data_IF_182902029910
#
_entry.id   IF_182902029910
#
_cell.length_a   1.000
_cell.length_b   1.000
_cell.length_c   1.000
_cell.angle_alpha   90.00
_cell.angle_beta   90.00
_cell.angle_gamma   90.00
#
_symmetry.space_group_name_H-M   'P 1'
#
loop_
_entity.id
_entity.type
_entity.pdbx_description
1 polymer ?
#
# COMPACT_ATOMS: atom_id res chain seq x y z
N UNK A 1 -7.40 10.19 -4.13
CA UNK A 1 -8.28 10.98 -4.65
C UNK A 1 -8.66 12.52 -3.55
N UNK A 2 -9.16 13.38 -4.38
CA UNK A 2 -9.55 14.59 -3.67
C UNK A 2 -11.04 14.66 -3.76
N UNK A 3 -11.75 13.87 -3.04
CA UNK A 3 -13.03 13.69 -3.08
C UNK A 3 -13.56 14.74 -1.90
N UNK A 4 -15.00 15.03 -1.90
CA UNK A 4 -15.50 15.92 -0.94
C UNK A 4 -15.41 14.43 0.59
N UNK A 5 -15.13 14.88 1.23
CA UNK A 5 -14.79 14.31 2.66
C UNK A 5 -16.38 13.31 2.89
N UNK A 6 -17.49 14.10 2.28
CA UNK A 6 -18.75 13.09 2.53
C UNK A 6 -18.67 11.71 1.53
N UNK A 7 -17.92 12.11 0.56
CA UNK A 7 -18.23 10.60 -0.52
C UNK A 7 -16.59 10.01 -0.50
N UNK A 8 -16.12 10.14 0.65
CA UNK A 8 -14.87 9.50 1.00
C UNK A 8 -15.44 8.18 1.65
N UNK A 9 -16.36 7.37 2.39
CA UNK A 9 -17.21 6.34 2.38
C UNK A 9 -17.10 5.61 3.68
N UNK A 10 -16.02 5.94 4.48
CA UNK A 10 -15.35 5.78 5.99
C UNK A 10 -17.20 5.55 7.00
N UNK A 11 -17.39 4.48 7.45
CA UNK A 11 -18.29 4.17 8.08
C UNK A 11 -17.50 5.02 9.64
N UNK A 12 -19.01 5.73 10.19
CA UNK A 12 -19.16 6.69 11.34
C UNK A 12 -18.11 7.86 11.19
N UNK A 13 -17.42 7.96 10.37
CA UNK A 13 -16.81 8.98 10.02
C UNK A 13 -17.36 9.98 9.18
N UNK A 14 -17.38 9.63 7.68
CA UNK A 14 -17.52 10.17 6.53
C UNK A 14 -18.99 10.19 6.22
N UNK A 15 -20.17 8.84 6.73
CA UNK A 15 -21.48 8.92 6.74
C UNK A 15 -21.95 7.52 7.47
N UNK A 16 -23.14 6.78 7.82
CA UNK A 16 -23.27 6.00 7.97
C UNK A 16 -22.81 4.57 7.11
N UNK A 17 -23.09 3.46 7.72
CA UNK A 17 -22.89 2.34 6.93
C UNK A 17 -23.71 1.80 6.25
N UNK A 18 -23.48 1.64 4.99
CA UNK A 18 -24.39 0.72 3.99
C UNK A 18 -24.69 -0.47 4.71
N UNK A 19 -26.27 -0.30 5.01
CA UNK A 19 -27.05 -1.09 5.78
C UNK A 19 -27.43 -2.56 4.43
N UNK A 20 -27.49 -3.78 4.86
CA UNK A 20 -27.69 -4.88 3.76
C UNK A 20 -28.92 -4.51 3.04
N UNK A 21 -28.68 -5.16 2.35
CA UNK A 21 -29.42 -4.69 1.08
C UNK A 21 -29.86 -3.28 0.30
N UNK A 22 -29.20 -2.05 0.90
CA UNK A 22 -29.34 -0.49 0.83
C UNK A 22 -27.95 -0.66 -0.25
N UNK A 23 -28.15 0.76 -1.12
CA UNK A 23 -27.01 1.02 -1.88
C UNK A 23 -27.29 2.80 -1.52
N UNK A 24 -25.70 2.95 -1.24
CA UNK A 24 -24.90 4.76 -1.57
C UNK A 24 -24.35 5.11 -2.87
N UNK A 25 -24.81 5.86 -2.93
CA UNK A 25 -24.33 6.95 -4.40
C UNK A 25 -23.49 7.62 -3.69
N UNK A 26 -22.18 7.34 -4.57
CA UNK A 26 -21.10 8.63 -5.02
C UNK A 26 -20.42 9.19 -5.72
N UNK A 27 -20.68 10.55 -6.28
CA UNK A 27 -20.61 11.51 -7.30
C UNK A 27 -19.63 12.68 -7.00
N UNK A 28 -18.33 12.55 -6.91
CA UNK A 28 -16.93 13.03 -7.60
C UNK A 28 -16.39 13.04 -8.47
N UNK A 29 -15.79 14.76 -8.61
CA UNK A 29 -14.99 14.18 -9.79
C UNK A 29 -13.48 13.41 -9.74
N UNK A 30 -13.58 12.55 -10.90
CA UNK A 30 -12.84 11.08 -11.54
C UNK A 30 -11.11 12.00 -11.65
N UNK A 31 -10.81 13.06 -10.87
CA UNK A 31 -9.57 13.50 -10.65
C UNK A 31 -8.78 13.15 -9.08
N UNK A 32 -7.39 13.93 -9.05
CA UNK A 32 -6.52 13.78 -10.69
C UNK A 32 -6.58 12.54 -11.05
N UNK A 33 -5.91 12.29 -12.27
CA UNK A 33 -5.89 10.58 -13.08
C UNK A 33 -4.72 10.01 -12.05
N UNK A 34 -5.20 8.17 -12.18
CA UNK A 34 -4.01 7.72 -11.87
C UNK A 34 -4.22 6.23 -11.45
N UNK A 35 -3.89 5.23 -11.09
CA UNK A 35 -3.63 4.43 -10.47
C UNK A 35 -4.26 4.11 -8.83
N UNK A 36 -5.29 3.83 -8.85
CA UNK A 36 -6.39 4.05 -7.63
C UNK A 36 -7.46 2.69 -7.67
N UNK A 37 -7.66 2.51 -5.92
CA UNK A 37 -8.25 1.73 -5.21
C UNK A 37 -9.55 2.01 -4.70
N UNK A 38 -10.21 0.98 -4.38
CA UNK A 38 -11.39 1.29 -3.42
C UNK A 38 -11.62 0.14 -2.49
N UNK A 39 -11.73 -0.12 -1.47
CA UNK A 39 -11.99 -1.10 -0.43
C UNK A 39 -12.89 -0.52 0.72
N UNK A 40 -13.61 -1.69 1.35
CA UNK A 40 -14.56 -1.59 2.38
C UNK A 40 -13.44 -0.83 3.66
N UNK A 41 -14.35 -0.24 4.62
CA UNK A 41 -13.59 0.52 5.88
C UNK A 41 -14.41 -0.40 6.62
N UNK A 42 -15.49 -1.35 6.58
CA UNK A 42 -16.10 -1.59 7.47
C UNK A 42 -15.82 -2.91 8.19
N UNK A 43 -15.18 -2.93 9.37
CA UNK A 43 -14.74 -4.15 9.90
C UNK A 43 -13.82 -4.66 9.43
N UNK A 44 -14.06 -5.63 9.05
CA UNK A 44 -12.52 -6.48 8.54
C UNK A 44 -12.84 -7.34 6.92
N UNK A 45 -13.84 -6.60 6.14
CA UNK A 45 -14.06 -7.01 5.08
C UNK A 45 -13.11 -6.96 4.11
N UNK A 46 -12.05 -5.83 3.92
CA UNK A 46 -11.01 -5.84 3.14
C UNK A 46 -10.36 -7.42 3.14
N UNK A 47 -9.83 -8.01 4.37
CA UNK A 47 -9.67 -8.93 4.12
C UNK A 47 -10.39 -10.31 3.19
N UNK A 48 -11.74 -10.07 3.51
CA UNK A 48 -12.64 -10.77 2.31
C UNK A 48 -12.96 -10.27 1.26
N UNK A 49 -11.71 -9.43 0.53
CA UNK A 49 -11.95 -9.62 -0.79
C UNK A 49 -12.48 -8.14 -1.58
N UNK A 50 -13.63 -7.71 -0.64
CA UNK A 50 -14.13 -6.50 -0.79
C UNK A 50 -13.51 -5.40 -1.28
N UNK A 51 -12.90 -5.51 -2.51
CA UNK A 51 -11.72 -4.30 -2.66
C UNK A 51 -11.75 -4.48 -4.23
N UNK A 52 -11.61 -3.52 -4.95
CA UNK A 52 -11.47 -3.60 -6.43
C UNK A 52 -10.64 -1.82 -7.33
N UNK A 53 -10.22 -2.33 -8.34
CA UNK A 53 -9.14 -1.72 -8.88
C UNK A 53 -10.17 -0.34 -9.55
N UNK A 54 -9.20 0.84 -9.36
CA UNK A 54 -10.25 2.09 -9.93
C UNK A 54 -9.10 2.78 -10.77
N UNK A 55 -8.99 2.61 -11.78
CA UNK A 55 -8.13 3.36 -12.81
C UNK A 55 -8.68 4.54 -13.38
N UNK A 56 -8.07 5.98 -13.11
CA UNK A 56 -8.38 7.00 -13.70
C UNK A 56 -7.69 7.58 -14.48
N UNK A 57 -8.27 7.77 -16.29
CA UNK A 57 -6.90 7.07 -17.19
C UNK A 57 -6.69 8.93 -17.35
N UNK A 58 -5.43 9.31 -17.69
CA UNK A 58 -5.34 10.53 -18.66
C UNK A 58 -5.66 11.00 -20.13
N UNK A 59 -6.01 11.77 -20.60
CA UNK A 59 -6.40 12.16 -21.95
C UNK A 59 -5.36 11.65 -22.82
N UNK A 60 -4.22 11.76 -22.70
CA UNK A 60 -2.84 11.45 -23.07
C UNK A 60 -2.73 9.76 -23.25
N UNK A 61 -2.56 9.05 -22.09
CA UNK A 61 -2.65 7.91 -22.27
C UNK A 61 -3.85 7.22 -23.43
N UNK A 62 -5.17 7.50 -23.24
CA UNK A 62 -5.71 7.27 -24.32
C UNK A 62 -5.48 7.09 -25.73
N UNK A 63 -4.75 8.13 -26.12
CA UNK A 63 -3.61 8.24 -27.18
C UNK A 63 -2.41 7.05 -27.05
N UNK A 64 -2.01 6.46 -26.52
CA UNK A 64 -0.86 6.15 -26.00
C UNK A 64 -1.15 4.34 -26.53
N UNK A 65 0.13 3.85 -27.14
CA UNK A 65 0.21 2.78 -27.51
C UNK A 65 0.70 1.45 -26.97
N UNK A 66 0.33 1.96 -25.92
CA UNK A 66 0.78 1.21 -24.31
C UNK A 66 -0.66 0.20 -24.20
N UNK A 67 -0.46 -1.11 -23.87
CA UNK A 67 -1.61 -1.67 -23.52
C UNK A 67 -1.41 -1.73 -21.82
N UNK A 68 -2.30 -1.20 -21.40
CA UNK A 68 -2.77 -1.40 -20.10
C UNK A 68 -3.34 -2.62 -19.28
N UNK A 69 -2.15 -2.77 -18.53
CA UNK A 69 -2.74 -4.05 -17.31
C UNK A 69 -2.63 -3.90 -16.27
N UNK A 70 -3.57 -3.84 -15.22
CA UNK A 70 -4.36 -4.33 -13.89
C UNK A 70 -3.28 -4.96 -13.76
N UNK A 71 -2.85 -5.77 -12.27
CA UNK A 71 -2.40 -6.28 -11.28
C UNK A 71 -2.69 -6.18 -10.11
N UNK A 72 -4.22 -6.72 -9.77
CA UNK A 72 -4.88 -6.24 -7.98
C UNK A 72 -3.91 -7.26 -7.41
N UNK A 73 -3.37 -7.41 -6.20
CA UNK A 73 -2.74 -8.27 -5.48
C UNK A 73 -3.19 -8.41 -4.31
N UNK A 74 -3.72 -9.59 -3.83
CA UNK A 74 -4.42 -9.53 -2.33
C UNK A 74 -4.11 -10.75 -1.77
N UNK A 75 -3.93 -10.87 -0.43
CA UNK A 75 -3.65 -12.09 0.40
C UNK A 75 -4.98 -12.94 0.61
N UNK A 76 -5.04 -14.14 1.02
CA UNK A 76 -6.12 -15.26 1.03
C UNK A 76 -6.12 -16.17 1.96
N UNK A 77 -7.11 -15.99 3.10
CA UNK A 77 -6.97 -16.87 4.04
C UNK A 77 -8.36 -17.60 4.25
N UNK A 78 -8.54 -19.13 4.23
CA UNK A 78 -9.60 -19.81 4.33
C UNK A 78 -10.29 -19.34 5.53
N UNK A 79 -9.59 -18.95 6.93
CA UNK A 79 -10.27 -18.88 8.08
C UNK A 79 -10.51 -17.56 7.88
N UNK A 80 -12.13 -17.32 8.88
CA UNK A 80 -13.08 -15.93 9.18
C UNK A 80 -11.46 -14.34 9.58
N UNK A 81 -11.51 -13.66 9.21
CA UNK A 81 -10.67 -12.68 9.67
C UNK A 81 -10.70 -12.22 10.88
N UNK A 82 -11.75 -12.47 11.84
CA UNK A 82 -11.93 -12.19 12.94
C UNK A 82 -11.38 -13.37 13.46
N UNK A 83 -11.23 -14.67 13.03
CA UNK A 83 -10.77 -15.83 13.55
C UNK A 83 -9.34 -15.28 13.70
N UNK A 84 -8.74 -14.88 12.64
CA UNK A 84 -7.47 -14.38 12.73
C UNK A 84 -6.80 -13.58 13.24
N UNK A 85 -7.82 -12.30 13.65
CA UNK A 85 -7.73 -11.34 14.51
C UNK A 85 -7.81 -11.45 16.24
N UNK A 86 -8.39 -12.60 16.40
CA UNK A 86 -8.69 -13.07 17.68
C UNK A 86 -7.65 -13.87 17.80
N UNK A 87 -7.14 -14.70 16.67
CA UNK A 87 -5.74 -15.74 16.65
C UNK A 87 -4.33 -14.45 16.72
N UNK A 88 -4.32 -13.73 16.41
CA UNK A 88 -3.00 -12.59 16.56
C UNK A 88 -3.31 -11.71 17.70
N UNK A 89 -4.77 -12.01 18.95
CA UNK A 89 -4.61 -11.47 20.73
C UNK A 89 -4.20 -12.54 21.05
N UNK A 90 -4.40 -13.98 21.05
CA UNK A 90 -4.45 -14.59 22.41
C UNK A 90 -2.83 -15.71 21.49
N UNK A 91 -2.10 -15.14 20.64
CA UNK A 91 -0.83 -16.27 20.56
C UNK A 91 0.38 -15.69 21.39
N UNK A 92 -0.18 -15.39 22.86
CA UNK A 92 0.49 -14.67 23.58
C UNK A 92 0.19 -15.65 25.09
N UNK A 93 -0.86 -15.72 24.76
CA UNK A 93 -0.83 -17.07 25.98
C UNK A 93 -0.21 -18.37 26.35
N UNK A 94 1.03 -18.51 24.93
CA UNK A 94 1.29 -20.04 25.14
C UNK A 94 2.70 -19.46 25.03
N UNK A 95 3.54 -18.22 24.39
CA UNK A 95 4.68 -18.10 24.64
C UNK A 95 5.75 -17.75 25.90
N UNK A 96 4.68 -17.94 27.00
CA UNK A 96 5.23 -17.52 28.71
C UNK A 96 5.85 -18.77 29.27
N UNK A 97 5.51 -19.98 28.52
CA UNK A 97 6.18 -21.34 28.89
C UNK A 97 7.29 -21.75 28.80
N UNK A 98 8.24 -21.33 29.22
CA UNK A 98 9.74 -21.65 29.74
C UNK A 98 11.13 -20.42 29.57
N UNK A 99 12.00 -20.54 30.27
CA UNK A 99 13.11 -19.48 30.08
C UNK A 99 13.75 -20.24 28.92
N UNK A 100 14.10 -19.49 27.81
CA UNK A 100 15.82 -19.95 27.14
C UNK A 100 16.00 -18.83 27.21
N UNK A 101 17.51 -18.83 27.95
CA UNK A 101 18.60 -18.45 28.02
C UNK A 101 19.21 -18.29 26.65
N UNK A 102 19.75 -17.34 25.98
CA UNK A 102 20.31 -16.55 24.85
C UNK A 102 19.77 -15.74 24.42
N UNK A 103 19.27 -14.58 23.70
CA UNK A 103 18.61 -14.29 23.02
C UNK A 103 19.04 -13.53 22.34
N UNK A 104 19.11 -14.73 21.00
CA UNK A 104 19.95 -13.97 19.54
C UNK A 104 19.09 -12.91 19.23
N UNK A 105 19.69 -12.00 17.85
CA UNK A 105 18.85 -10.93 18.34
C UNK A 105 17.63 -10.96 17.27
N UNK A 106 16.49 -11.16 17.55
CA UNK A 106 15.41 -11.50 17.28
C UNK A 106 15.25 -10.60 15.49
N UNK A 107 15.12 -11.78 14.64
CA UNK A 107 14.77 -11.09 13.38
C UNK A 107 13.62 -10.38 13.14
N UNK A 108 13.68 -9.49 12.30
CA UNK A 108 12.40 -8.17 12.05
C UNK A 108 11.11 -9.47 12.08
N UNK A 109 10.33 -8.89 12.53
CA UNK A 109 8.56 -9.79 11.97
C UNK A 109 8.24 -8.89 11.00
N UNK A 110 8.39 -9.96 9.96
CA UNK A 110 8.03 -9.48 8.94
C UNK A 110 6.16 -9.47 8.55
N UNK A 111 6.07 -10.74 9.58
CA UNK A 111 4.64 -10.89 8.64
C UNK A 111 3.61 -11.59 9.93
N UNK A 112 2.22 -10.62 10.09
CA UNK A 112 1.53 -11.64 11.82
C UNK A 112 0.91 -12.41 11.01
N UNK A 113 0.21 -13.02 9.48
CA UNK A 113 -0.40 -14.02 9.42
C UNK A 113 -0.30 -14.66 8.24
N UNK A 114 -0.29 -15.90 8.42
CA UNK A 114 0.39 -16.77 7.71
C UNK A 114 -1.01 -16.97 6.50
N UNK A 115 -0.90 -16.95 5.25
CA UNK A 115 -1.94 -16.72 4.58
C UNK A 115 -2.11 -18.28 3.15
N UNK A 116 -3.16 -18.67 3.22
CA UNK A 116 -3.48 -20.19 2.27
C UNK A 116 -2.40 -19.60 0.77
N UNK A 117 -3.07 -18.46 0.34
CA UNK A 117 -2.80 -17.82 -1.08
C UNK A 117 -2.56 -16.75 -1.39
N UNK A 118 -1.94 -16.07 -2.04
CA UNK A 118 -1.92 -15.18 -2.88
C UNK A 118 -2.67 -15.16 -3.81
N UNK A 119 -3.12 -13.81 -4.08
CA UNK A 119 -4.14 -13.74 -5.53
C UNK A 119 -3.68 -12.86 -5.98
N UNK A 120 -4.00 -12.81 -7.87
CA UNK A 120 -3.49 -11.62 -8.56
C UNK A 120 -4.83 -11.44 -9.38
N UNK A 121 -5.07 -11.02 -9.54
CA UNK A 121 -6.54 -10.56 -10.24
C UNK A 121 -7.64 -11.83 -9.90
N UNK A 122 -7.67 -12.09 -8.31
CA UNK A 122 -8.64 -13.32 -8.49
C UNK A 122 -8.14 -14.74 -9.01
N UNK A 123 -7.10 -14.43 -9.03
CA UNK A 123 -6.28 -15.78 -9.15
C UNK A 123 -4.63 -16.39 -8.58
N UNK A 124 -4.71 -17.80 -8.35
CA UNK A 124 -3.05 -18.19 -8.18
C UNK A 124 -2.48 -18.35 -9.17
N UNK A 125 -1.19 -18.79 -8.54
CA UNK A 125 0.02 -19.42 -9.83
C UNK A 125 -0.44 -21.12 -10.69
N UNK A 126 -1.94 -21.36 -9.91
CA UNK A 126 -2.13 -23.26 -10.21
C UNK A 126 -3.11 -22.39 -11.92
N UNK A 127 -3.54 -21.49 -12.21
CA UNK A 127 -4.62 -21.12 -12.46
C UNK A 127 -4.27 -19.48 -13.06
N UNK A 128 -3.09 -19.02 -13.39
CA UNK A 128 -2.86 -17.79 -13.43
C UNK A 128 -3.72 -16.76 -14.74
N UNK A 129 -4.05 -15.54 -14.26
CA UNK A 129 -4.24 -14.31 -15.47
C UNK A 129 -3.25 -14.91 -16.55
N UNK A 130 -3.41 -14.94 -17.66
CA UNK A 130 -2.85 -14.94 -19.17
C UNK A 130 -3.52 -14.16 -19.42
N UNK A 131 -2.49 -12.59 -19.73
CA UNK A 131 -2.60 -11.77 -20.20
C UNK A 131 -2.00 -11.65 -21.92
N UNK A 132 -3.11 -11.37 -23.34
CA UNK A 132 -2.59 -11.34 -24.54
C UNK A 132 -2.08 -10.02 -24.77
N UNK A 133 -0.82 -9.96 -24.92
CA UNK A 133 0.01 -8.83 -25.67
C UNK A 133 0.15 -8.93 -26.72
N UNK A 134 1.20 -7.54 -27.57
CA UNK A 134 1.72 -7.57 -28.57
C UNK A 134 2.62 -8.44 -28.16
N UNK A 135 3.90 -8.79 -29.24
CA UNK A 135 4.94 -9.04 -29.86
C UNK A 135 6.01 -7.84 -29.70
N UNK A 136 6.88 -7.43 -29.01
CA UNK A 136 7.79 -5.91 -28.76
C UNK A 136 6.95 -5.10 -28.52
N UNK A 137 5.84 -5.23 -28.08
CA UNK A 137 4.62 -4.55 -28.37
C UNK A 137 5.08 -3.82 -26.81
N UNK A 138 4.46 -2.66 -26.25
CA UNK A 138 4.69 -1.10 -24.60
C UNK A 138 3.60 -1.75 -24.07
N UNK A 139 3.90 -2.27 -22.73
CA UNK A 139 2.80 -2.55 -21.75
C UNK A 139 2.93 -1.42 -20.61
N UNK A 140 1.83 -1.18 -19.97
CA UNK A 140 2.26 -0.57 -18.95
C UNK A 140 1.59 -1.09 -17.68
N UNK A 141 2.27 -1.75 -16.84
CA UNK A 141 1.69 -2.43 -15.59
C UNK A 141 1.11 -1.13 -14.47
N UNK A 142 0.15 -1.59 -14.31
CA UNK A 142 -0.66 -0.90 -12.67
C UNK A 142 -0.97 -1.94 -11.91
N UNK A 143 0.45 -1.92 -10.98
CA UNK A 143 0.25 -2.56 -9.85
C UNK A 143 -0.69 -2.01 -8.43
N UNK A 144 -1.04 -2.81 -7.98
CA UNK A 144 -2.39 -2.15 -7.09
C UNK A 144 -1.96 -3.52 -5.73
N UNK A 145 -1.07 -3.27 -4.32
CA UNK A 145 -0.99 -4.14 -3.14
C UNK A 145 -2.58 -3.77 -2.72
N UNK A 146 -3.69 -4.63 -2.85
CA UNK A 146 -4.85 -4.57 -2.15
C UNK A 146 -4.75 -5.81 -0.60
N UNK A 147 -3.60 -6.29 -0.21
CA UNK A 147 -3.16 -7.96 0.52
C UNK A 147 -3.64 -6.52 1.94
N UNK A 148 -4.26 -7.16 2.59
CA UNK A 148 -4.42 -7.04 4.05
C UNK A 148 -3.29 -6.56 4.97
N UNK A 149 -2.67 -7.80 4.80
CA UNK A 149 -1.29 -7.49 5.68
C UNK A 149 -0.25 -8.11 4.92
N UNK A 150 0.12 -7.94 3.69
CA UNK A 150 1.04 -8.58 3.24
C UNK A 150 1.50 -7.24 1.96
N UNK A 151 3.19 -7.02 2.42
CA UNK A 151 3.74 -6.80 1.42
C UNK A 151 4.45 -7.46 0.49
N UNK A 152 4.83 -6.87 -0.82
CA UNK A 152 5.33 -7.45 -1.95
C UNK A 152 6.02 -6.62 -2.69
N UNK A 153 6.85 -7.49 -3.47
CA UNK A 153 8.03 -7.33 -4.19
C UNK A 153 7.99 -7.49 -5.76
N UNK A 154 7.18 -7.05 -6.40
CA UNK A 154 7.19 -7.54 -7.84
C UNK A 154 8.25 -7.50 -8.85
N UNK A 155 8.89 -8.52 -9.34
CA UNK A 155 9.58 -9.68 -10.07
C UNK A 155 9.03 -9.46 -11.45
N UNK A 156 10.06 -8.53 -12.34
CA UNK A 156 9.59 -8.75 -13.95
C UNK A 156 10.81 -9.86 -14.53
N UNK A 157 11.48 -10.65 -13.78
CA UNK A 157 12.33 -11.24 -14.17
C UNK A 157 13.28 -10.71 -15.15
N UNK A 158 13.48 -10.84 -16.10
CA UNK A 158 14.87 -10.73 -17.27
C UNK A 158 15.15 -9.19 -17.64
N UNK A 159 13.61 -8.66 -17.88
CA UNK A 159 13.21 -7.37 -18.19
C UNK A 159 13.22 -6.64 -17.39
N UNK A 160 13.95 -5.17 -17.91
CA UNK A 160 14.07 -3.89 -17.64
C UNK A 160 12.67 -3.39 -17.61
N UNK A 161 12.29 -2.64 -16.58
CA UNK A 161 10.73 -1.85 -16.62
C UNK A 161 11.56 -0.24 -16.27
N UNK A 162 10.39 0.45 -16.33
CA UNK A 162 10.53 1.76 -16.15
C UNK A 162 9.65 1.96 -15.26
N UNK A 163 9.57 2.33 -13.88
CA UNK A 163 8.74 3.01 -12.97
C UNK A 163 7.98 4.24 -13.47
N UNK A 164 7.05 4.83 -13.51
CA UNK A 164 6.72 5.96 -13.68
C UNK A 164 5.38 6.92 -12.46
N UNK A 165 5.19 5.86 -12.04
CA UNK A 165 4.02 6.66 -11.05
C UNK A 165 4.18 5.60 -9.71
N UNK A 166 3.86 6.42 -8.14
CA UNK A 166 3.73 5.63 -7.34
C UNK A 166 2.53 5.84 -7.06
N UNK A 167 1.38 5.62 -6.05
CA UNK A 167 -0.10 5.55 -5.71
C UNK A 167 -0.66 6.38 -6.35
N UNK A 168 -0.61 6.60 -8.10
CA UNK A 168 -1.15 7.29 -9.12
C UNK A 168 -0.26 8.57 -9.21
N UNK A 169 0.66 9.05 -8.43
CA UNK A 169 1.00 10.18 -8.97
C UNK A 169 2.62 10.26 -9.93
N UNK A 170 2.98 10.68 -10.88
CA UNK A 170 3.60 10.61 -11.37
C UNK A 170 5.12 10.79 -10.85
N UNK A 171 6.31 10.07 -11.23
CA UNK A 171 7.68 10.36 -11.08
C UNK A 171 8.33 10.70 -11.77
N UNK A 172 9.66 10.97 -11.49
CA UNK A 172 10.55 11.02 -12.63
C UNK A 172 10.75 9.72 -12.88
N UNK A 173 11.02 9.31 -14.17
CA UNK A 173 11.50 7.65 -14.65
C UNK A 173 12.53 6.50 -13.78
N UNK A 174 12.57 5.70 -13.27
CA UNK A 174 13.44 4.73 -12.67
C UNK A 174 13.54 3.21 -13.55
N UNK A 175 14.42 3.24 -13.72
CA UNK A 175 14.75 2.60 -14.14
C UNK A 175 15.06 0.83 -13.41
N UNK A 176 13.72 -0.23 -13.88
CA UNK A 176 13.81 -1.20 -12.08
C UNK A 176 13.60 -2.62 -12.77
N UNK A 177 13.64 -3.49 -12.23
CA UNK A 177 13.55 -4.88 -12.34
C UNK A 177 13.22 -5.55 -11.44
N UNK A 178 12.77 -5.50 -10.12
CA UNK A 178 12.12 -5.73 -8.91
C UNK A 178 11.83 -3.89 -8.36
N UNK A 179 10.29 -3.89 -7.90
CA UNK A 179 9.73 -2.80 -7.20
C UNK A 179 8.83 -3.55 -5.84
N UNK A 180 9.57 -2.94 -4.75
CA UNK A 180 8.87 -2.77 -3.53
C UNK A 180 7.18 -2.67 -3.54
N UNK A 181 6.44 -2.78 -3.17
CA UNK A 181 4.79 -2.43 -3.33
C UNK A 181 4.55 -2.81 -1.47
N UNK A 182 4.48 -1.93 -0.71
CA UNK A 182 4.01 -2.08 0.39
C UNK A 182 2.26 -1.99 0.42
N UNK A 183 1.76 -2.65 1.87
CA UNK A 183 0.17 -2.73 1.88
C UNK A 183 -0.18 -1.40 0.92
N UNK A 184 -1.14 -0.75 0.43
CA UNK A 184 -1.95 0.25 0.03
C UNK A 184 -0.80 1.02 -1.35
N UNK A 185 0.03 0.68 -1.00
CA UNK A 185 0.93 1.33 -2.52
C UNK A 185 0.26 0.67 -3.69
N UNK A 186 0.98 1.73 -4.85
CA UNK A 186 0.67 1.43 -6.34
C UNK A 186 1.91 1.47 -6.94
N UNK A 187 2.09 0.66 -8.21
CA UNK A 187 3.17 1.32 -8.62
C UNK A 187 2.63 0.90 -10.50
N UNK A 188 3.07 2.33 -11.60
CA UNK A 188 2.81 1.93 -12.39
C UNK A 188 4.46 1.36 -13.27
N UNK A 189 4.25 0.21 -13.56
CA UNK A 189 5.73 -0.02 -14.46
C UNK A 189 5.68 0.11 -15.97
N UNK A 190 5.91 0.86 -16.91
CA UNK A 190 6.18 0.85 -18.74
C UNK A 190 7.29 -0.42 -18.73
N UNK A 191 6.92 -0.93 -19.23
CA UNK A 191 8.06 -2.19 -20.14
C UNK A 191 7.29 -2.69 -21.30
N UNK A 192 8.57 -3.14 -22.20
CA UNK A 192 8.41 -3.51 -23.54
C UNK A 192 9.00 -5.43 -23.86
N UNK A 193 7.65 -5.57 -24.40
CA UNK A 193 7.70 -7.39 -24.78
C UNK A 193 9.15 -7.41 -25.33
N UNK A 194 9.63 -9.24 -25.29
CA UNK A 194 10.49 -9.38 -25.55
C UNK A 194 10.21 -9.54 -27.06
N UNK A 195 11.00 -9.45 -28.33
CA UNK A 195 10.88 -9.61 -29.91
C UNK A 195 11.12 -11.12 -29.80
N UNK A 196 11.58 -11.73 -29.35
CA UNK A 196 11.67 -13.59 -29.22
C UNK A 196 10.41 -14.13 -29.33
N UNK A 197 9.22 -13.23 -28.62
CA UNK A 197 7.87 -13.65 -28.28
C UNK A 197 7.69 -14.81 -27.65
N UNK A 198 8.61 -14.69 -26.65
CA UNK A 198 8.41 -15.29 -25.17
C UNK A 198 7.23 -14.81 -24.21
N UNK A 199 6.90 -15.83 -23.95
CA UNK A 199 5.88 -15.19 -22.10
C UNK A 199 6.62 -14.65 -21.16
N UNK A 200 6.09 -13.56 -20.91
CA UNK A 200 7.34 -13.07 -19.24
C UNK A 200 6.03 -12.87 -18.42
N UNK A 201 6.23 -14.13 -17.11
CA UNK A 201 5.75 -14.03 -15.58
C UNK A 201 6.02 -12.18 -15.42
N UNK A 202 4.44 -12.01 -14.53
CA UNK A 202 5.19 -10.77 -13.65
C UNK A 202 5.01 -11.18 -12.28
N UNK A 203 5.92 -11.73 -11.32
CA UNK A 203 5.76 -12.18 -10.29
C UNK A 203 5.82 -11.30 -8.83
N UNK A 204 4.80 -11.59 -7.60
CA UNK A 204 4.53 -10.68 -6.73
C UNK A 204 4.87 -11.52 -5.36
N UNK A 205 6.26 -11.62 -4.76
CA UNK A 205 6.87 -12.11 -4.16
C UNK A 205 6.79 -11.94 -2.60
N UNK A 206 5.63 -12.31 -1.64
CA UNK A 206 5.62 -12.06 -0.25
C UNK A 206 6.67 -12.00 0.66
N UNK A 207 7.07 -10.94 1.12
CA UNK A 207 7.92 -10.28 1.92
C UNK A 207 7.71 -11.19 2.90
N UNK A 208 9.19 -11.73 3.19
CA UNK A 208 9.65 -13.15 4.18
C UNK A 208 9.25 -14.33 3.88
N UNK A 209 7.88 -14.66 2.85
CA UNK A 209 7.75 -15.59 2.80
C UNK A 209 8.21 -16.44 1.31
N UNK A 210 8.30 -17.61 1.52
CA UNK A 210 8.43 -17.94 -0.29
C UNK A 210 7.05 -18.20 -1.49
N UNK A 211 6.11 -18.09 -0.64
CA UNK A 211 4.77 -17.85 -1.24
C UNK A 211 4.45 -16.83 -2.19
N UNK A 212 4.40 -16.95 -3.31
CA UNK A 212 4.26 -15.89 -4.65
C UNK A 212 2.94 -16.17 -5.31
N UNK A 213 2.67 -14.82 -6.20
CA UNK A 213 1.41 -14.60 -7.09
C UNK A 213 2.06 -14.41 -8.20
N UNK A 214 1.39 -13.95 -8.98
CA UNK A 214 1.53 -13.20 -10.19
C UNK A 214 0.56 -13.27 -11.89
N UNK A 215 0.76 -12.70 -12.93
CA UNK A 215 0.32 -12.60 -13.75
C UNK A 215 1.27 -13.46 -15.26
N UNK A 216 0.75 -13.63 -15.99
CA UNK A 216 1.54 -13.74 -17.44
C UNK A 216 1.08 -13.07 -18.60
N UNK A 217 2.33 -12.50 -19.14
CA UNK A 217 2.30 -11.72 -20.31
C UNK A 217 2.16 -12.38 -21.29
N UNK A 218 1.41 -12.59 -22.11
CA UNK A 218 1.33 -14.09 -23.48
C UNK A 218 1.29 -13.16 -24.83
N UNK A 219 3.10 -13.36 -25.71
CA UNK A 219 2.39 -12.79 -26.70
C UNK A 219 1.82 -13.79 -27.73
N UNK A 220 1.71 -13.43 -29.42
CA UNK A 220 0.75 -15.10 -29.81
C UNK A 220 1.62 -15.76 -30.23
N UNK A 221 1.43 -16.92 -29.96
CA UNK A 221 1.98 -18.21 -29.68
C UNK A 221 3.02 -18.86 -28.90
N UNK A 222 3.16 -17.68 -28.01
CA UNK A 222 4.04 -18.43 -27.11
C UNK A 222 3.41 -19.46 -26.00
N UNK A 223 4.70 -20.43 -25.67
CA UNK A 223 3.83 -21.27 -24.50
C UNK A 223 3.51 -20.57 -23.26
N UNK A 224 2.75 -20.99 -22.39
CA UNK A 224 2.78 -20.67 -20.46
C UNK A 224 3.24 -21.95 -20.13
N UNK A 225 4.78 -21.51 -19.46
CA UNK A 225 4.94 -22.86 -19.11
C UNK A 225 4.46 -22.85 -17.34
N UNK A 226 3.88 -24.08 -16.62
CA UNK A 226 3.43 -23.66 -15.04
C UNK A 226 4.64 -23.13 -14.42
N UNK A 227 3.90 -22.02 -13.31
CA UNK A 227 4.72 -21.26 -12.26
C UNK A 227 4.68 -22.05 -10.71
N UNK A 228 5.43 -22.62 -10.18
CA UNK A 228 4.81 -22.81 -8.46
C UNK A 228 4.47 -21.66 -8.13
N UNK A 229 4.01 -22.01 -7.02
CA UNK A 229 3.30 -20.46 -6.12
C UNK A 229 4.11 -20.68 -5.07
N UNK A 230 4.94 -21.99 -4.48
CA UNK A 230 6.08 -21.85 -3.48
C UNK A 230 7.42 -21.47 -4.61
N UNK A 231 8.24 -20.19 -4.62
CA UNK A 231 9.46 -19.74 -4.70
C UNK A 231 10.48 -20.57 -4.24
N UNK A 232 11.52 -20.50 -4.90
CA UNK A 232 12.91 -21.17 -4.24
C UNK A 232 13.61 -20.23 -3.33
N UNK A 233 13.05 -19.16 -3.64
CA UNK A 233 13.63 -18.23 -2.23
C UNK A 233 12.72 -17.16 -1.84
N UNK A 234 12.96 -16.62 -0.61
CA UNK A 234 12.09 -15.83 0.22
C UNK A 234 12.21 -14.84 -0.21
N UNK A 235 10.80 -13.84 -0.22
CA UNK A 235 10.21 -13.10 -0.78
C UNK A 235 11.42 -11.49 0.28
N UNK A 236 12.23 -10.82 -0.43
CA UNK A 236 12.80 -9.79 0.04
C UNK A 236 11.88 -8.86 0.75
N UNK A 237 12.82 -8.18 2.21
CA UNK A 237 12.23 -7.12 2.84
C UNK A 237 12.19 -6.15 2.19
N UNK A 238 10.62 -5.47 2.64
CA UNK A 238 10.54 -4.17 1.64
C UNK A 238 11.16 -3.37 2.61
N UNK A 239 12.02 -2.42 2.53
CA UNK A 239 12.53 -1.08 3.19
C UNK A 239 12.02 0.22 2.06
N UNK A 240 13.31 1.29 2.51
CA UNK A 240 13.42 2.82 1.75
C UNK A 240 14.19 2.89 0.79
N UNK A 241 14.90 1.86 0.55
CA UNK A 241 15.63 1.97 -0.07
C UNK A 241 15.10 2.50 -1.91
N UNK A 242 14.36 2.00 -2.15
CA UNK A 242 13.45 2.70 -3.33
C UNK A 242 12.82 4.22 -3.31
N UNK A 243 12.49 4.42 -2.08
CA UNK A 243 11.97 5.31 -1.64
C UNK A 243 13.02 6.78 -1.69
N UNK A 244 13.98 6.16 -0.89
CA UNK A 244 15.43 7.46 -1.14
C UNK A 244 15.60 7.75 -2.77
N UNK A 245 15.05 7.05 -3.79
CA UNK A 245 15.50 6.89 -5.32
C UNK A 245 14.64 7.79 -6.03
N UNK A 246 13.20 7.67 -5.32
CA UNK A 246 12.33 8.56 -5.83
C UNK A 246 11.58 9.73 -6.16
N UNK A 247 11.40 10.89 -7.08
CA UNK A 247 11.44 11.58 -6.83
C UNK A 247 10.07 12.29 -7.79
N UNK A 248 9.73 13.13 -7.52
CA UNK A 248 7.86 13.42 -8.07
C UNK A 248 8.36 14.30 -8.72
N UNK A 249 7.72 14.21 -10.00
CA UNK A 249 7.52 14.93 -10.88
C UNK A 249 7.36 16.07 -10.76
N UNK A 250 6.30 16.63 -10.25
CA UNK A 250 5.49 17.87 -9.34
C UNK A 250 5.80 17.97 -8.41
N UNK A 251 7.08 18.13 -7.86
CA UNK A 251 6.95 18.05 -6.27
C UNK A 251 6.91 19.81 -5.65
N UNK A 252 5.93 19.30 -4.32
CA UNK A 252 5.21 20.44 -3.48
C UNK A 252 6.14 21.64 -3.84
N UNK A 253 5.74 23.25 -3.43
CA UNK A 253 6.56 24.52 -4.08
C UNK A 253 7.18 24.38 -2.87
N UNK A 254 8.60 24.51 -3.05
CA UNK A 254 9.34 25.47 -1.66
C UNK A 254 8.13 26.01 -0.93
N UNK A 255 8.28 25.49 0.57
CA UNK A 255 7.98 26.32 1.83
C UNK A 255 8.35 25.48 2.99
N UNK A 256 8.83 26.43 4.02
CA UNK A 256 8.71 25.71 5.13
C UNK A 256 6.91 25.66 5.57
N UNK A 257 7.22 24.17 6.73
CA UNK A 257 5.53 23.70 7.00
C UNK A 257 5.39 24.84 8.24
N UNK A 258 4.06 25.27 8.33
CA UNK A 258 3.29 26.16 9.20
C UNK A 258 3.02 25.24 10.10
N UNK A 259 3.24 23.67 10.15
CA UNK A 259 2.99 23.02 11.12
C UNK A 259 3.40 21.97 10.89
N UNK A 260 4.63 20.92 12.53
CA UNK A 260 4.74 19.92 12.06
C UNK A 260 3.93 19.11 13.34
N UNK A 261 3.65 17.76 12.69
CA UNK A 261 2.55 16.67 13.35
C UNK A 261 3.88 15.39 13.90
N UNK A 262 4.21 15.45 15.18
CA UNK A 262 4.97 13.91 15.39
C UNK A 262 4.25 12.73 15.53
N UNK A 263 4.40 11.99 15.45
CA UNK A 263 3.31 10.93 15.51
C UNK A 263 4.48 9.54 15.45
N UNK A 264 4.30 8.99 16.80
CA UNK A 264 4.96 7.79 17.39
C UNK A 264 4.04 6.75 16.76
N UNK A 265 4.71 5.71 16.21
CA UNK A 265 4.05 4.37 16.00
C UNK A 265 4.17 3.30 16.85
N UNK A 266 3.56 2.92 18.03
CA UNK A 266 3.73 2.03 18.79
C UNK A 266 2.38 0.71 18.72
N UNK A 267 3.28 0.06 19.20
CA UNK A 267 2.83 -1.09 20.30
C UNK A 267 3.62 -2.84 20.43
N UNK A 268 2.71 -3.86 20.75
CA UNK A 268 3.74 -4.82 20.69
C UNK A 268 2.46 -5.95 20.18
N UNK A 269 2.96 -7.31 19.89
CA UNK A 269 2.73 -8.28 20.21
C UNK A 269 1.84 -8.88 20.80
N UNK A 270 2.39 -8.48 22.27
CA UNK A 270 1.82 -9.19 23.35
C UNK A 270 0.45 -8.11 23.14
N UNK A 271 -0.85 -9.39 23.16
CA UNK A 271 -2.01 -9.13 23.38
C UNK A 271 -2.35 -8.40 22.13
N UNK A 272 -1.41 -7.76 21.17
CA UNK A 272 -1.59 -7.20 19.79
C UNK A 272 -2.12 -6.19 20.02
N UNK A 273 -1.79 -5.00 20.52
CA UNK A 273 -2.19 -3.93 20.51
C UNK A 273 -1.42 -2.62 20.30
N UNK A 274 -1.92 -1.87 19.09
CA UNK A 274 -1.17 -1.22 18.16
C UNK A 274 -1.77 0.53 18.60
N UNK A 275 -0.80 1.65 18.47
CA UNK A 275 -1.63 2.73 18.61
C UNK A 275 -0.26 3.89 17.86
N UNK A 276 -0.92 5.05 17.54
CA UNK A 276 -0.15 6.38 16.51
C UNK A 276 -0.32 7.25 17.78
N UNK A 277 0.12 7.42 18.79
CA UNK A 277 0.00 8.53 19.60
C UNK A 277 0.64 10.26 18.85
N UNK A 278 -0.42 10.89 18.87
CA UNK A 278 -0.11 12.22 18.07
C UNK A 278 0.15 13.35 19.21
N UNK A 279 1.70 14.07 18.96
CA UNK A 279 2.29 14.85 19.85
C UNK A 279 1.79 14.33 21.36
N UNK A 280 2.64 13.12 21.60
CA UNK A 280 2.89 11.97 22.62
C UNK A 280 1.95 11.98 23.09
N UNK A 281 0.56 12.21 22.28
CA UNK A 281 -0.82 11.81 23.52
C UNK A 281 -1.56 10.67 22.60
N UNK A 282 -2.01 9.47 23.30
CA UNK A 282 -2.99 8.54 22.60
C UNK A 282 -4.31 9.05 22.36
N UNK A 283 -5.07 8.67 21.44
CA UNK A 283 -6.79 9.62 20.99
C UNK A 283 -6.65 10.91 20.63
N UNK A 284 -5.39 11.46 20.66
CA UNK A 284 -5.74 12.90 20.14
C UNK A 284 -5.65 12.76 18.33
N UNK A 285 -6.47 13.75 17.76
CA UNK A 285 -6.31 14.26 16.36
C UNK A 285 -5.13 14.81 15.60
N UNK A 286 -4.47 14.83 14.42
CA UNK A 286 -3.96 16.02 13.97
C UNK A 286 -4.87 16.40 13.02
N UNK A 287 -4.22 17.87 13.82
CA UNK A 287 -4.96 19.19 12.87
C UNK A 287 -4.71 19.80 12.46
N UNK A 288 -5.27 20.70 11.33
CA UNK A 288 -4.76 21.26 9.90
C UNK A 288 -5.64 22.83 10.06
N UNK A 289 -5.26 23.50 9.57
CA UNK A 289 -6.03 24.83 8.72
C UNK A 289 -6.14 24.61 7.48
N UNK A 290 -7.08 25.43 6.86
CA UNK A 290 -7.11 25.62 5.35
C UNK A 290 -6.12 26.17 4.91
N UNK A 291 -5.03 25.81 3.81
CA UNK A 291 -3.88 26.47 3.48
C UNK A 291 -2.78 26.11 3.59
N UNK A 292 -2.20 25.64 5.13
CA UNK A 292 -1.41 25.35 6.01
C UNK A 292 -0.30 24.41 5.34
N UNK A 293 0.57 24.18 5.04
CA UNK A 293 1.63 23.60 4.95
C UNK A 293 1.88 22.51 6.22
N UNK A 294 1.30 20.79 6.20
CA UNK A 294 1.54 20.58 7.07
C UNK A 294 2.53 19.63 7.18
N UNK A 295 3.67 19.01 7.83
CA UNK A 295 4.47 18.26 7.88
C UNK A 295 3.82 17.08 9.26
N UNK A 296 3.71 15.62 8.29
CA UNK A 296 3.93 14.65 9.18
C UNK A 296 4.62 14.03 9.93
N UNK A 297 5.97 13.87 11.10
CA UNK A 297 6.80 12.98 11.57
C UNK A 297 6.74 11.95 11.75
N UNK A 298 6.53 10.51 11.45
CA UNK A 298 6.68 9.37 12.00
C UNK A 298 7.72 8.63 12.35
N UNK A 299 7.19 8.21 13.09
CA UNK A 299 8.57 7.63 14.60
C UNK A 299 8.17 6.38 14.62
N UNK A 300 8.19 5.05 13.91
CA UNK A 300 8.27 3.68 13.91
C UNK A 300 9.28 3.20 15.60
N UNK A 301 8.22 2.69 16.29
CA UNK A 301 9.36 2.33 17.57
C UNK A 301 8.96 1.11 18.08
N UNK A 302 8.71 0.16 16.62
CA UNK A 302 8.08 -1.04 17.11
C UNK A 302 9.15 -2.01 15.96
N UNK A 303 8.73 -3.19 15.98
CA UNK A 303 9.69 -4.03 15.63
C UNK A 303 9.22 -4.43 14.26
N UNK A 304 7.90 -4.05 13.91
CA UNK A 304 6.71 -4.28 12.40
C UNK A 304 6.89 -2.86 11.88
N UNK A 305 6.79 -2.87 10.34
CA UNK A 305 6.83 -2.41 9.05
C UNK A 305 4.90 -1.37 9.61
N UNK A 306 5.17 -0.44 9.32
CA UNK A 306 3.71 0.34 9.23
C UNK A 306 3.43 0.77 8.03
N UNK A 307 2.61 0.78 6.94
CA UNK A 307 2.46 1.59 5.89
C UNK A 307 0.99 2.65 6.28
N UNK A 308 1.48 3.86 6.25
CA UNK A 308 0.94 5.40 6.68
C UNK A 308 0.30 5.77 6.02
N UNK A 309 -1.56 5.72 6.07
CA UNK A 309 -2.02 6.30 4.96
C UNK A 309 -3.15 7.67 5.16
N UNK A 310 -3.29 8.56 4.69
CA UNK A 310 -4.34 9.51 5.07
C UNK A 310 -5.16 9.95 3.87
N UNK A 311 -6.40 9.58 4.11
CA UNK A 311 -7.34 10.07 3.50
C UNK A 311 -7.47 11.36 2.82
N UNK A 312 -8.15 11.45 1.37
CA UNK A 312 -8.24 12.85 1.29
C UNK A 312 -7.27 13.72 0.46
N UNK A 313 -5.73 13.32 0.51
CA UNK A 313 -4.69 14.11 0.65
C UNK A 313 -3.86 13.42 0.26
N UNK A 314 -3.04 13.70 -0.64
CA UNK A 314 -1.50 13.11 -1.46
C UNK A 314 -0.52 14.25 -0.76
N UNK A 315 0.74 13.14 0.12
CA UNK A 315 1.72 14.22 0.55
C UNK A 315 2.50 13.88 -0.51
N UNK A 316 4.16 14.90 -0.41
CA UNK A 316 5.20 14.49 -0.33
C UNK A 316 6.67 13.95 0.85
N UNK A 317 7.07 12.60 0.27
CA UNK A 317 8.44 12.24 1.35
C UNK A 317 9.41 13.03 1.16
N UNK A 318 9.45 13.87 2.29
CA UNK A 318 10.32 15.12 2.65
C UNK A 318 11.72 14.53 3.15
N UNK A 319 11.46 13.56 4.41
CA UNK A 319 12.62 13.33 5.09
C UNK A 319 12.35 11.73 5.46
N UNK A 320 13.45 11.13 5.21
CA UNK A 320 13.74 9.52 5.57
C UNK A 320 15.59 10.00 6.82
N UNK A 321 14.64 9.03 8.31
CA UNK A 321 16.05 9.32 8.96
C UNK A 321 16.60 10.06 9.41
N UNK A 322 16.23 11.52 9.39
CA UNK A 322 16.45 13.03 9.51
C UNK A 322 17.17 13.07 8.15
N UNK A 323 17.50 12.68 7.09
CA UNK A 323 17.84 12.83 5.59
C UNK A 323 16.75 13.67 5.03
N UNK A 324 17.09 15.07 4.55
CA UNK A 324 15.78 15.50 3.66
C UNK A 324 16.16 14.91 2.35
N UNK A 325 14.91 14.87 1.30
CA UNK A 325 14.80 14.12 0.18
C UNK A 325 13.61 15.40 -0.77
N UNK A 326 13.78 14.90 -1.56
CA UNK A 326 12.48 15.66 -2.62
C UNK A 326 12.05 14.18 -3.35
N UNK A 327 11.15 13.33 -2.10
CA UNK A 327 10.59 12.31 -2.37
C UNK A 327 9.41 12.51 -3.19
N UNK A 328 9.21 11.04 -3.35
CA UNK A 328 7.67 11.11 -4.58
C UNK A 328 6.61 11.56 -3.77
N UNK A 329 5.30 12.09 -4.31
CA UNK A 329 4.32 11.91 -3.86
C UNK A 329 3.49 10.63 -3.70
N UNK A 330 2.70 10.85 -2.90
CA UNK A 330 1.84 9.06 -2.19
C UNK A 330 0.86 9.73 -1.67
N UNK A 331 0.33 8.84 -1.11
CA UNK A 331 -1.30 8.72 -0.31
C UNK A 331 -0.78 7.70 0.80
N UNK A 332 0.17 6.79 1.05
CA UNK A 332 0.82 5.43 1.77
C UNK A 332 2.45 5.92 2.07
N UNK A 333 2.93 5.61 2.49
CA UNK A 333 3.87 5.70 3.35
C UNK A 333 4.68 4.51 4.32
N UNK A 334 5.43 3.54 3.67
CA UNK A 334 5.97 2.34 5.00
C UNK A 334 6.71 3.51 5.57
N UNK A 335 6.57 2.61 6.95
CA UNK A 335 7.31 3.07 8.05
C UNK A 335 8.42 1.82 8.28
N UNK A 336 9.48 1.74 8.18
CA UNK A 336 9.96 0.13 8.34
C UNK A 336 10.34 0.03 10.25
N UNK A 337 10.50 -0.88 10.75
CA UNK A 337 11.40 -0.74 11.98
C UNK A 337 12.11 0.18 12.44
N UNK A 338 11.86 0.88 13.38
CA UNK A 338 13.29 1.95 14.11
C UNK A 338 13.59 2.96 13.18
N UNK A 339 12.74 3.27 11.37
CA UNK A 339 12.89 4.21 11.17
C UNK A 339 12.06 5.24 11.22
N UNK A 340 12.38 6.67 10.72
CA UNK A 340 12.07 8.02 11.21
C UNK A 340 11.45 8.13 9.34
N UNK A 341 10.06 8.69 8.83
CA UNK A 341 9.88 9.06 7.49
C UNK A 341 8.88 10.35 8.18
N UNK A 342 9.72 11.68 7.26
CA UNK A 342 8.40 12.55 7.28
C UNK A 342 7.77 12.80 5.96
N UNK A 343 6.82 13.47 6.07
CA UNK A 343 5.73 13.30 4.77
C UNK A 343 5.11 15.13 4.63
N UNK A 344 5.12 15.76 3.73
CA UNK A 344 4.32 17.16 3.69
C UNK A 344 3.66 17.28 2.58
N UNK A 345 2.46 18.06 2.93
CA UNK A 345 0.97 18.22 2.61
C UNK A 345 0.60 20.17 2.41
N UNK A 346 0.04 20.10 1.50
CA UNK A 346 -0.94 21.22 1.40
C UNK A 346 -2.42 21.15 2.18
N UNK A 347 -2.70 21.60 3.20
CA UNK A 347 -4.38 21.40 4.01
C UNK A 347 -5.01 21.81 3.30
N UNK A 348 -5.63 21.21 1.44
CA UNK A 348 -6.42 22.07 0.41
C UNK A 348 -7.83 21.71 0.59
N UNK A 349 -8.22 19.98 1.55
CA UNK A 349 -9.30 19.47 1.22
C UNK A 349 -9.78 19.26 3.00
N UNK A 350 -10.99 20.33 2.95
CA UNK A 350 -11.21 20.38 4.35
C UNK A 350 -12.50 19.49 4.62
N UNK A 351 -12.37 18.53 6.57
CA UNK A 351 -13.15 17.78 6.73
C UNK A 351 -12.65 17.12 8.01
N UNK A 352 -13.18 15.94 7.85
CA UNK A 352 -12.70 14.71 9.02
C UNK A 352 -11.87 13.20 8.25
N UNK A 353 -10.77 13.05 8.41
CA UNK A 353 -10.18 12.48 7.52
C UNK A 353 -9.67 11.35 8.23
N UNK A 354 -9.99 10.16 7.75
CA UNK A 354 -9.45 8.99 8.26
C UNK A 354 -7.48 8.42 8.12
N UNK A 355 -7.02 8.53 8.95
CA UNK A 355 -5.73 9.02 8.70
C UNK A 355 -4.80 7.47 9.97
N UNK A 356 -4.49 6.97 9.03
CA UNK A 356 -4.16 4.91 10.03
C UNK A 356 -2.99 4.07 9.38
N UNK A 357 -2.35 3.45 9.96
CA UNK A 357 -1.62 2.09 9.51
C UNK A 357 -2.80 1.39 7.99
N UNK A 358 -2.24 0.76 7.38
CA UNK A 358 -2.43 0.49 6.55
C UNK A 358 -2.53 -1.29 6.95
N UNK A 359 -2.20 -1.60 7.54
CA UNK A 359 -1.84 -2.93 7.59
C UNK A 359 -3.08 -3.29 8.68
N UNK A 360 -4.52 -3.94 7.96
CA UNK A 360 -5.98 -4.27 8.50
C UNK A 360 -5.83 -4.65 9.78
N UNK A 361 -4.88 -5.21 10.21
CA UNK A 361 -4.97 -6.00 11.43
C UNK A 361 -4.72 -5.12 12.87
N UNK A 362 -3.40 -4.24 12.09
CA UNK A 362 -2.88 -2.62 13.21
C UNK A 362 -4.18 -2.10 13.31
N UNK A 363 -4.33 -1.83 12.39
CA UNK A 363 -5.56 -0.56 12.33
C UNK A 363 -6.53 -0.78 13.27
N UNK A 364 -7.30 -2.39 13.12
CA UNK A 364 -8.59 -2.67 14.26
C UNK A 364 -7.97 -2.54 15.13
N UNK A 365 -6.74 -3.28 15.64
CA UNK A 365 -6.13 -2.84 16.81
C UNK A 365 -5.57 -1.46 17.77
N UNK A 366 -5.73 -0.54 16.95
CA UNK A 366 -5.87 0.64 17.08
C UNK A 366 -4.97 1.06 17.14
N UNK A 367 -4.33 1.50 15.53
CA UNK A 367 -3.50 2.35 14.41
C UNK A 367 -3.87 2.64 13.66
N UNK A 368 -5.17 3.59 14.37
CA UNK A 368 -5.93 4.82 13.74
C UNK A 368 -6.32 5.92 14.28
N UNK A 369 -6.05 7.12 13.94
CA UNK A 369 -6.53 8.35 14.02
C UNK A 369 -7.39 9.25 12.93
N UNK A 370 -7.37 9.95 12.92
CA UNK A 370 -8.28 11.29 12.01
C UNK A 370 -7.40 12.82 12.06
N UNK A 371 -7.44 13.19 10.69
CA UNK A 371 -6.83 14.65 10.69
C UNK A 371 -8.23 15.89 10.41
N UNK A 372 -8.35 16.10 11.58
CA UNK A 372 -9.27 17.77 11.35
C UNK A 372 -9.17 18.78 11.23
N UNK A 373 -9.92 19.20 10.05
CA UNK A 373 -9.35 20.76 10.06
C UNK A 373 -10.30 21.84 10.77
N UNK A 374 -9.50 22.57 11.03
CA UNK A 374 -9.89 23.83 12.52
C UNK A 374 -11.13 24.20 11.80
N UNK A 375 -12.10 24.58 12.27
CA UNK A 375 -13.17 25.20 12.11
C UNK A 375 -14.12 24.45 10.86
N UNK A 376 -14.04 23.39 10.63
CA UNK A 376 -15.10 22.41 10.48
C UNK A 376 -15.53 21.36 11.13
N UNK A 377 -17.07 22.17 10.82
CA UNK A 377 -18.63 21.63 11.81
C UNK A 377 -19.64 22.08 11.22
#
# INVERSE_FOLDING_TARGET
MTEPWRQDGVPYLSGPPVAPGAAQDFDFPAIPPGTRWMHSHFGLQEQNLLAGPLIIREASAIRSNAQEVVVFLEDFAWASPEEIFDGLRKRLAMTMAGPSDKAAPMAPDLNDVEYDAYLANDRTLDDPNVIRVERNGEVRLRIINAGASTNFTIDLGNIQGSLVAVDGNPIVPVAVKRVPVAIAQRADIVLRMPSDGTAVPILALGEGRRLRTGIVLQPPGAAVTKISADGDEMGPQVGLDQELQLVASAPLAARPPNRSVPVDLTGTMMGYVWGMPINGMPGLPATAARGERVEIAFNNTTMMSHPMHLHGHVFQVVKINGRQISGAIRDTVLVPPKATVSVAFDADNPGLWAFHCHNLYHMAAGMFSTLVYRGFG
#
